data_IF_253656307041
#
_entry.id   IF_253656307041
#
_cell.length_a   1.000
_cell.length_b   1.000
_cell.length_c   1.000
_cell.angle_alpha   90.00
_cell.angle_beta   90.00
_cell.angle_gamma   90.00
#
_symmetry.space_group_name_H-M   'P 1'
#
loop_
_entity.id
_entity.type
_entity.pdbx_description
1 polymer ?
#
# COMPACT_ATOMS: atom_id res chain seq x y z
N UNK A 1 16.81 10.57 26.70
CA UNK A 1 16.77 10.99 25.88
C UNK A 1 15.26 11.01 25.63
N UNK A 2 14.37 11.97 25.01
CA UNK A 2 13.03 12.29 24.79
C UNK A 2 12.61 11.43 23.75
N UNK A 3 12.13 10.73 23.99
CA UNK A 3 11.62 9.79 22.75
C UNK A 3 10.44 10.52 22.03
N UNK A 4 10.65 10.63 21.11
CA UNK A 4 9.99 11.39 19.63
C UNK A 4 8.66 10.57 19.82
N UNK A 5 7.31 11.40 19.65
CA UNK A 5 5.98 10.70 20.05
C UNK A 5 5.85 9.83 19.24
N UNK A 6 6.37 10.06 17.65
CA UNK A 6 6.38 9.23 16.56
C UNK A 6 8.28 8.81 15.60
N UNK A 7 7.92 7.36 15.74
CA UNK A 7 9.67 6.93 15.01
C UNK A 7 9.56 7.35 13.50
N UNK A 8 9.73 8.64 13.18
CA UNK A 8 9.80 9.27 11.64
C UNK A 8 10.91 9.15 11.24
N UNK A 9 11.46 8.55 9.94
CA UNK A 9 12.66 8.04 9.35
C UNK A 9 13.32 9.78 9.60
N UNK A 10 14.66 9.27 9.39
CA UNK A 10 15.56 10.78 9.91
C UNK A 10 15.68 11.20 8.15
N UNK A 11 15.85 12.41 8.26
CA UNK A 11 16.48 12.93 6.53
C UNK A 11 17.17 12.28 6.10
N UNK A 12 18.12 11.65 6.42
CA UNK A 12 19.22 10.69 6.01
C UNK A 12 19.04 9.94 6.02
N UNK A 13 18.22 8.79 6.78
CA UNK A 13 17.19 7.89 6.40
C UNK A 13 16.54 7.80 4.83
N UNK A 14 15.45 8.98 4.81
CA UNK A 14 14.48 9.42 3.89
C UNK A 14 15.51 9.50 2.59
N UNK A 15 16.74 10.29 2.61
CA UNK A 15 17.60 10.78 1.37
C UNK A 15 18.19 9.27 0.87
N UNK A 16 18.91 8.39 1.65
CA UNK A 16 19.63 6.82 1.11
C UNK A 16 19.03 6.05 1.82
N UNK A 17 18.20 5.30 1.44
CA UNK A 17 17.88 4.21 2.07
C UNK A 17 18.78 3.13 1.85
N UNK A 18 18.64 1.84 2.73
CA UNK A 18 19.91 0.47 2.90
C UNK A 18 19.65 -0.06 1.53
N UNK A 19 18.70 -0.04 0.75
CA UNK A 19 18.23 -0.18 -0.83
C UNK A 19 18.86 0.34 -1.64
N UNK A 20 19.03 1.96 -2.02
CA UNK A 20 19.64 2.27 -2.35
C UNK A 20 21.03 1.56 -2.69
N UNK A 21 21.77 2.24 -1.33
CA UNK A 21 23.01 1.28 -1.21
C UNK A 21 23.57 0.14 -1.50
N UNK A 22 22.47 -0.64 -1.54
CA UNK A 22 22.31 -2.06 -2.33
C UNK A 22 22.33 -2.16 -3.99
N UNK A 23 22.36 -1.10 -4.31
CA UNK A 23 22.22 -0.62 -5.92
C UNK A 23 20.84 -0.69 -6.27
N UNK A 24 19.82 -0.72 -5.54
CA UNK A 24 18.44 -1.10 -5.67
C UNK A 24 17.52 0.50 -6.73
N UNK A 25 17.59 1.24 -7.57
CA UNK A 25 16.96 2.04 -7.80
C UNK A 25 15.86 2.47 -7.41
N UNK A 26 15.72 3.91 -6.88
CA UNK A 26 14.41 4.21 -6.76
C UNK A 26 12.96 4.21 -6.88
N UNK A 27 12.64 3.94 -8.07
CA UNK A 27 11.58 3.61 -8.84
C UNK A 27 11.54 2.58 -8.21
N UNK A 28 12.13 1.19 -8.50
CA UNK A 28 11.96 -0.20 -8.28
C UNK A 28 11.39 -0.22 -6.80
N UNK A 29 12.57 0.17 -5.86
CA UNK A 29 12.05 -0.04 -4.57
C UNK A 29 10.79 0.87 -4.35
N UNK A 30 10.55 2.09 -4.22
CA UNK A 30 9.29 2.51 -4.44
C UNK A 30 7.99 1.59 -5.12
N UNK A 31 8.17 0.97 -6.15
CA UNK A 31 7.74 0.28 -6.47
C UNK A 31 7.27 -1.07 -5.62
N UNK A 32 8.05 -1.65 -5.48
CA UNK A 32 7.99 -2.92 -4.40
C UNK A 32 7.33 -2.47 -3.08
N UNK A 33 7.88 -1.41 -2.71
CA UNK A 33 6.93 -0.90 -1.72
C UNK A 33 5.29 -0.72 -1.25
N UNK A 34 4.77 -0.42 -2.46
CA UNK A 34 3.41 -0.58 -3.20
C UNK A 34 3.18 -1.71 -3.41
N UNK A 35 3.49 -2.75 -4.32
CA UNK A 35 3.35 -4.38 -4.30
C UNK A 35 3.19 -4.68 -2.33
N UNK A 36 4.12 -4.45 -2.12
CA UNK A 36 4.05 -4.93 -0.20
C UNK A 36 2.97 -4.45 0.52
N UNK A 37 2.78 -3.52 0.26
CA UNK A 37 1.13 -2.11 1.00
C UNK A 37 -0.34 -3.11 0.47
N UNK A 38 -0.18 -3.31 -1.27
CA UNK A 38 -1.56 -3.93 -1.58
C UNK A 38 -1.76 -5.21 -1.17
N UNK A 39 -0.22 -6.08 -1.18
CA UNK A 39 -0.74 -7.54 -0.66
C UNK A 39 -1.48 -6.91 0.85
N UNK A 40 -0.62 -6.66 1.57
CA UNK A 40 -0.97 -6.47 3.11
C UNK A 40 -2.95 -6.06 2.91
N UNK A 41 -3.28 -5.07 1.80
CA UNK A 41 -4.68 -4.40 2.29
C UNK A 41 -5.87 -5.92 1.39
N UNK A 42 -4.95 -6.48 0.24
CA UNK A 42 -5.75 -7.49 -0.12
C UNK A 42 -5.98 -8.95 0.65
N UNK A 43 -5.05 -8.74 1.53
CA UNK A 43 -4.96 -10.11 2.45
C UNK A 43 -5.97 -9.78 3.93
N UNK A 44 -5.40 -8.49 4.51
CA UNK A 44 -6.46 -8.25 5.53
C UNK A 44 -7.59 -8.54 5.16
N UNK A 45 -8.22 -7.57 3.46
CA UNK A 45 -9.54 -7.23 3.09
C UNK A 45 -10.15 -8.75 3.22
N UNK A 46 -9.56 -9.74 2.91
CA UNK A 46 -9.80 -11.67 2.75
C UNK A 46 -9.81 -11.72 3.86
N UNK A 47 -9.22 -11.69 4.91
CA UNK A 47 -8.97 -12.26 6.18
C UNK A 47 -10.40 -11.01 7.08
N UNK A 48 -10.92 -10.19 6.57
CA UNK A 48 -12.13 -9.39 7.49
C UNK A 48 -11.45 -8.59 8.40
N UNK A 49 -10.17 -7.65 8.81
CA UNK A 49 -9.33 -7.14 9.41
C UNK A 49 -10.03 -5.69 9.54
N UNK A 50 -9.71 -5.11 10.04
CA UNK A 50 -10.03 -3.71 10.36
C UNK A 50 -9.13 -2.78 9.73
N UNK A 51 -9.64 -1.90 9.18
CA UNK A 51 -8.59 -0.90 8.29
C UNK A 51 -7.67 -0.31 8.80
N UNK A 52 -8.01 -0.39 11.06
CA UNK A 52 -6.49 -0.18 11.50
C UNK A 52 -5.98 -0.65 11.49
N UNK A 53 -5.80 -2.14 11.68
CA UNK A 53 -5.16 -3.28 11.65
C UNK A 53 -4.26 -3.52 10.73
N UNK A 54 -4.98 -2.96 8.88
CA UNK A 54 -4.14 -3.20 7.86
C UNK A 54 -2.99 -1.87 7.66
N UNK A 55 -3.52 -1.14 8.32
CA UNK A 55 -2.65 0.06 7.96
C UNK A 55 -1.52 0.44 8.87
N UNK A 56 -1.77 -0.30 10.04
CA UNK A 56 -0.89 -0.56 11.11
C UNK A 56 0.31 -1.26 10.38
N UNK A 57 0.01 -2.35 9.80
CA UNK A 57 0.95 -3.37 9.02
C UNK A 57 1.56 -2.61 7.96
N UNK A 58 1.08 -1.61 7.64
CA UNK A 58 1.50 -0.96 6.13
C UNK A 58 2.84 0.39 7.15
N UNK A 59 2.08 0.86 7.57
CA UNK A 59 3.21 1.58 8.41
C UNK A 59 4.51 1.19 8.73
N UNK A 60 4.64 0.03 9.77
CA UNK A 60 5.70 -0.98 10.26
C UNK A 60 5.81 -1.37 8.69
N UNK A 61 5.57 -1.51 7.41
CA UNK A 61 6.11 -2.63 6.61
C UNK A 61 7.62 -0.96 6.29
N UNK A 62 6.52 0.17 6.02
CA UNK A 62 7.39 1.15 5.43
C UNK A 62 8.88 1.57 6.42
N UNK A 63 8.69 1.43 7.53
CA UNK A 63 9.53 1.59 8.76
C UNK A 63 10.74 0.89 8.74
N UNK A 64 10.25 -0.54 8.14
CA UNK A 64 11.29 -1.88 8.43
C UNK A 64 12.11 -1.17 6.98
N UNK A 65 11.89 -1.37 5.75
CA UNK A 65 12.67 -0.87 4.71
C UNK A 65 13.42 0.48 4.91
N UNK A 66 13.51 1.41 5.96
CA UNK A 66 13.70 2.09 5.86
C UNK A 66 15.53 2.28 7.11
N UNK A 67 14.89 0.81 7.41
CA UNK A 67 16.30 0.13 8.22
C UNK A 67 16.93 -0.96 7.65
N UNK A 68 16.33 -1.49 6.56
CA UNK A 68 16.53 -2.88 6.16
C UNK A 68 16.53 -3.05 4.61
N UNK A 69 17.48 -3.27 3.53
CA UNK A 69 17.54 -3.18 2.51
C UNK A 69 16.08 -4.22 1.71
N UNK A 70 15.86 -4.16 0.56
CA UNK A 70 15.15 -5.23 -0.28
C UNK A 70 16.05 -6.26 -0.55
N UNK A 71 17.26 -6.50 -1.06
CA UNK A 71 17.94 -7.48 -1.03
C UNK A 71 18.17 -8.54 -0.16
N UNK A 72 18.00 -7.86 1.13
CA UNK A 72 18.22 -8.84 1.97
C UNK A 72 16.69 -9.31 2.18
N UNK A 73 15.56 -8.69 3.15
CA UNK A 73 14.18 -9.30 2.90
C UNK A 73 13.18 -9.06 1.94
N UNK A 74 12.60 -9.93 1.61
CA UNK A 74 11.47 -10.36 0.50
C UNK A 74 10.58 -9.32 1.15
N UNK A 75 9.70 -8.96 0.35
CA UNK A 75 8.61 -8.14 0.26
C UNK A 75 7.13 -9.07 0.46
N UNK A 76 7.09 -10.20 -0.10
CA UNK A 76 6.04 -11.04 0.52
C UNK A 76 6.27 -11.48 2.23
N UNK A 77 7.10 -11.61 2.46
CA UNK A 77 7.94 -12.53 3.72
C UNK A 77 7.85 -11.13 4.86
N UNK A 78 8.10 -10.14 4.65
CA UNK A 78 7.81 -8.89 5.60
C UNK A 78 6.17 -8.64 5.42
N UNK A 79 5.90 -8.54 4.57
CA UNK A 79 4.45 -8.69 3.99
C UNK A 79 3.57 -9.31 4.95
N UNK A 80 3.73 -10.17 4.86
CA UNK A 80 2.82 -11.13 6.11
C UNK A 80 3.04 -11.46 7.33
N UNK A 81 4.54 -10.81 7.92
CA UNK A 81 4.78 -10.80 9.06
C UNK A 81 4.23 -9.79 9.57
N UNK A 82 4.44 -8.85 8.62
CA UNK A 82 3.68 -7.23 9.33
C UNK A 82 2.51 -7.34 9.76
N UNK A 83 1.83 -8.09 8.73
CA UNK A 83 0.40 -7.82 9.13
C UNK A 83 -0.01 -9.26 10.29
N UNK A 84 0.55 -10.31 10.61
CA UNK A 84 0.53 -11.20 11.89
C UNK A 84 0.76 -10.20 12.98
N UNK A 85 2.12 -9.42 12.69
CA UNK A 85 2.49 -8.79 14.29
C UNK A 85 1.42 -7.79 14.55
N UNK A 86 1.23 -7.00 13.03
CA UNK A 86 0.11 -6.47 13.35
C UNK A 86 -1.26 -6.76 13.90
N UNK A 87 -1.77 -7.20 13.40
CA UNK A 87 -3.06 -8.44 14.00
C UNK A 87 -2.75 -8.71 15.49
N UNK A 88 -1.46 -8.85 16.26
CA UNK A 88 -1.44 -8.80 17.88
C UNK A 88 -1.24 -7.42 18.17
N UNK A 89 -0.85 -6.85 17.63
CA UNK A 89 -0.65 -5.14 18.10
C UNK A 89 -1.86 -4.39 18.79
N UNK A 90 -3.30 -5.11 17.42
CA UNK A 90 -4.32 -4.44 17.51
C UNK A 90 -5.39 -5.10 18.28
N UNK A 91 -4.69 -6.01 18.94
CA UNK A 91 -5.66 -7.36 19.35
C UNK A 91 -7.10 -7.76 18.29
N UNK A 92 -6.47 -7.99 17.41
CA UNK A 92 -7.45 -8.72 16.07
C UNK A 92 -6.91 -9.91 15.51
N UNK A 93 -6.39 -10.92 16.62
CA UNK A 93 -5.90 -11.88 16.34
C UNK A 93 -5.74 -12.81 14.94
N UNK A 94 -5.53 -13.16 14.32
CA UNK A 94 -5.98 -13.91 13.21
C UNK A 94 -4.69 -15.55 13.48
N UNK A 95 -5.50 -16.46 12.83
CA UNK A 95 -5.27 -17.71 13.18
C UNK A 95 -3.80 -17.32 12.24
N UNK A 96 -2.71 -18.07 12.58
CA UNK A 96 -1.22 -18.26 11.43
C UNK A 96 -1.65 -19.17 10.04
N UNK A 97 -3.36 -19.56 9.70
CA UNK A 97 -3.02 -21.15 9.09
C UNK A 97 -3.97 -20.36 8.05
N UNK A 98 -4.76 -19.34 8.67
CA UNK A 98 -5.52 -18.77 7.19
C UNK A 98 -4.80 -17.85 6.62
N UNK A 99 -3.97 -17.12 7.66
CA UNK A 99 -3.01 -15.78 7.52
C UNK A 99 -2.07 -16.82 6.46
N UNK A 100 -1.32 -18.10 5.87
CA UNK A 100 -0.62 -18.26 5.03
C UNK A 100 -1.48 -18.54 3.67
N UNK A 101 -2.69 -19.66 3.81
CA UNK A 101 -3.38 -19.71 2.84
C UNK A 101 -3.98 -18.62 2.06
N UNK A 102 -4.17 -17.62 2.74
CA UNK A 102 -4.71 -15.98 1.83
C UNK A 102 -3.23 -15.71 1.66
N UNK A 103 -2.55 -15.66 2.15
CA UNK A 103 -0.80 -15.19 1.10
C UNK A 103 -0.65 -16.10 0.04
N UNK A 104 -0.77 -17.89 -0.04
CA UNK A 104 -1.00 -18.74 -0.90
C UNK A 104 -1.95 -18.18 -2.24
N UNK A 105 -2.93 -17.93 -1.39
CA UNK A 105 -4.21 -17.68 -2.85
C UNK A 105 -3.74 -16.60 -3.75
N UNK A 106 -3.40 -15.64 -2.86
CA UNK A 106 -3.04 -14.17 -3.23
C UNK A 106 -1.70 -14.26 -4.44
N UNK A 107 -1.06 -15.07 -4.02
CA UNK A 107 0.28 -15.47 -4.64
C UNK A 107 -0.05 -16.33 -5.80
N UNK A 108 -0.76 -17.02 -5.95
CA UNK A 108 -0.90 -18.08 -7.25
C UNK A 108 -2.59 -17.09 -8.21
N UNK A 109 -2.89 -16.48 -6.95
CA UNK A 109 -3.73 -15.82 -8.10
C UNK A 109 -2.96 -14.78 -8.77
N UNK A 110 -1.89 -13.77 -8.18
CA UNK A 110 -1.05 -13.12 -8.72
C UNK A 110 -0.55 -14.05 -10.20
N UNK A 111 0.05 -14.78 -9.74
CA UNK A 111 0.95 -15.93 -10.48
C UNK A 111 0.20 -15.80 -12.42
N UNK A 112 -1.21 -16.16 -11.59
CA UNK A 112 -2.41 -16.45 -13.00
C UNK A 112 -2.00 -15.35 -13.55
N UNK A 113 -2.37 -14.04 -13.14
CA UNK A 113 -2.77 -12.58 -13.62
C UNK A 113 -1.32 -12.44 -14.46
N UNK A 114 -0.42 -12.91 -14.21
CA UNK A 114 0.79 -12.13 -14.59
C UNK A 114 1.04 -13.26 -16.23
N UNK A 115 0.52 -14.52 -15.84
CA UNK A 115 0.45 -15.48 -17.31
C UNK A 115 -0.01 -14.67 -18.59
N UNK A 116 -1.19 -13.99 -18.17
CA UNK A 116 -2.29 -13.61 -19.19
C UNK A 116 -1.59 -12.64 -20.38
N UNK A 117 -2.19 -13.00 -21.35
CA UNK A 117 -1.27 -11.75 -22.58
C UNK A 117 -1.74 -9.97 -21.98
N UNK A 118 -0.64 -9.08 -22.32
CA UNK A 118 -0.92 -7.60 -22.20
C UNK A 118 -1.89 -7.38 -22.81
N UNK A 119 -2.71 -8.10 -23.54
CA UNK A 119 -3.43 -7.01 -24.52
C UNK A 119 -4.83 -7.23 -24.01
N UNK A 120 -4.99 -8.00 -22.61
CA UNK A 120 -6.26 -7.54 -22.17
C UNK A 120 -6.68 -6.68 -21.04
N UNK A 121 -7.15 -5.53 -21.07
CA UNK A 121 -7.31 -4.26 -20.21
C UNK A 121 -7.81 -4.97 -18.69
N UNK A 122 -7.25 -5.21 -17.69
CA UNK A 122 -7.12 -5.28 -16.52
C UNK A 122 -8.08 -4.00 -15.92
N UNK A 123 -9.71 -4.21 -15.89
CA UNK A 123 -9.70 -3.13 -14.53
C UNK A 123 -9.20 -3.48 -13.28
N UNK A 124 -8.49 -3.38 -12.57
CA UNK A 124 -8.02 -2.59 -11.02
C UNK A 124 -8.99 -1.73 -10.52
N UNK A 125 -10.49 -3.16 -9.63
CA UNK A 125 -11.22 -2.27 -9.11
C UNK A 125 -10.48 -1.45 -8.01
N UNK A 126 -10.65 -0.22 -7.83
CA UNK A 126 -10.32 0.68 -6.83
C UNK A 126 -10.40 0.05 -5.28
N UNK A 127 -9.37 0.12 -5.16
CA UNK A 127 -9.99 -0.75 -3.44
C UNK A 127 -10.96 0.47 -2.18
N UNK A 128 -11.24 1.12 -2.64
CA UNK A 128 -11.98 2.21 -2.49
C UNK A 128 -13.78 1.98 -2.94
N UNK A 129 -13.72 1.48 -3.69
CA UNK A 129 -14.81 0.89 -4.42
C UNK A 129 -15.63 -0.43 -3.56
N UNK A 130 -14.68 -1.28 -3.40
CA UNK A 130 -16.10 -2.36 -2.62
C UNK A 130 -16.66 -2.43 -1.48
N UNK A 131 -16.56 -1.32 -0.78
CA UNK A 131 -17.57 -0.77 0.41
C UNK A 131 -18.85 -0.13 0.11
N UNK A 132 -19.76 -0.53 -0.21
CA UNK A 132 -20.94 -0.73 0.06
C UNK A 132 -21.62 -2.04 -0.19
N UNK A 133 -22.13 -2.37 1.53
CA UNK A 133 -23.65 -2.79 1.59
C UNK A 133 -24.87 -2.96 0.81
N UNK A 134 -24.89 -3.69 0.03
CA UNK A 134 -26.35 -4.08 -0.80
C UNK A 134 -27.35 -4.01 0.44
N UNK A 135 -28.04 -2.84 1.06
CA UNK A 135 -29.21 -3.00 1.89
C UNK A 135 -30.09 -3.00 0.84
N UNK A 136 -31.05 -4.00 0.67
CA UNK A 136 -32.08 -4.10 -0.20
C UNK A 136 -32.70 -3.23 -1.15
N UNK A 137 -32.15 -3.88 -2.43
CA UNK A 137 -32.49 -3.99 -3.65
C UNK A 137 -33.02 -4.54 -4.59
N UNK A 138 -34.10 -5.73 -4.38
CA UNK A 138 -34.95 -6.31 -5.63
C UNK A 138 -34.24 -6.25 -6.72
N UNK A 139 -33.18 -6.28 -7.12
CA UNK A 139 -32.68 -6.31 -9.27
C UNK A 139 -32.99 -7.25 -9.54
N UNK A 140 -34.18 -7.70 -10.36
CA UNK A 140 -34.25 -8.99 -10.65
C UNK A 140 -33.57 -9.52 -12.35
N UNK A 141 -32.38 -10.49 -12.49
CA UNK A 141 -32.16 -11.08 -13.66
C UNK A 141 -31.59 -10.73 -14.50
N UNK A 142 -29.99 -10.09 -14.26
CA UNK A 142 -28.99 -10.49 -14.88
C UNK A 142 -28.46 -11.62 -15.05
N UNK A 143 -27.64 -12.33 -15.79
CA UNK A 143 -27.26 -13.75 -15.17
C UNK A 143 -25.91 -12.70 -15.37
N UNK A 144 -24.57 -13.07 -14.06
CA UNK A 144 -23.17 -12.55 -14.64
C UNK A 144 -23.08 -13.52 -15.67
N UNK A 145 -22.46 -13.12 -16.82
CA UNK A 145 -21.07 -12.75 -17.48
C UNK A 145 -20.16 -13.54 -16.92
N UNK A 146 -19.86 -15.13 -16.82
CA UNK A 146 -18.17 -15.44 -15.98
C UNK A 146 -17.28 -14.50 -16.69
N UNK A 147 -16.57 -13.72 -15.69
CA UNK A 147 -15.74 -12.98 -16.61
C UNK A 147 -14.33 -13.67 -16.43
N UNK A 148 -14.28 -14.01 -18.39
CA UNK A 148 -13.41 -14.85 -19.30
C UNK A 148 -11.53 -14.95 -18.13
N UNK A 149 -11.71 -13.77 -17.45
CA UNK A 149 -10.00 -14.05 -16.81
C UNK A 149 -9.89 -15.00 -15.50
N UNK A 150 -11.00 -15.29 -15.13
CA UNK A 150 -10.31 -16.72 -14.46
C UNK A 150 -10.84 -18.36 -15.03
N UNK A 151 -10.57 -18.46 -15.67
CA UNK A 151 -11.14 -19.70 -17.04
C UNK A 151 -10.03 -20.41 -16.91
N UNK A 152 -9.69 -21.43 -16.08
CA UNK A 152 -8.50 -22.55 -15.93
C UNK A 152 -7.73 -22.13 -14.10
N UNK A 153 -8.39 -21.46 -13.74
CA UNK A 153 -7.65 -21.02 -12.45
C UNK A 153 -7.92 -22.03 -11.66
N UNK A 154 -7.04 -22.84 -10.75
CA UNK A 154 -7.53 -23.84 -9.63
C UNK A 154 -6.49 -23.48 -8.82
N UNK A 155 -6.47 -23.49 -7.51
CA UNK A 155 -6.11 -23.15 -6.41
C UNK A 155 -6.66 -24.33 -5.30
N UNK A 156 -5.17 -25.04 -4.70
CA UNK A 156 -5.79 -26.35 -4.05
C UNK A 156 -4.64 -25.61 -2.53
N UNK A 157 -5.51 -25.90 -1.74
CA UNK A 157 -5.10 -25.18 0.04
C UNK A 157 -4.09 -26.49 -0.29
N UNK A 158 -3.07 -26.10 0.42
CA UNK A 158 -1.95 -27.13 1.37
C UNK A 158 -2.70 -27.66 2.50
N UNK A 159 -2.49 -28.87 2.23
CA UNK A 159 -3.07 -29.76 3.74
C UNK A 159 -1.75 -29.42 5.21
N UNK A 160 -2.38 -29.66 5.63
CA UNK A 160 -1.88 -29.43 7.56
C UNK A 160 -0.52 -29.93 7.61
N UNK A 161 -0.28 -31.03 6.91
CA UNK A 161 1.14 -31.37 7.57
C UNK A 161 1.94 -31.36 5.87
N UNK A 162 1.82 -30.46 5.09
CA UNK A 162 2.45 -30.28 3.65
C UNK A 162 3.85 -29.56 4.16
N UNK A 163 4.70 -29.64 3.84
CA UNK A 163 6.37 -28.75 4.24
C UNK A 163 6.03 -27.40 3.89
N UNK A 164 4.96 -26.86 2.99
CA UNK A 164 5.22 -25.74 2.25
C UNK A 164 4.40 -25.01 3.62
N UNK A 165 3.53 -25.05 4.32
CA UNK A 165 2.99 -25.07 5.62
C UNK A 165 4.49 -24.51 6.82
N UNK A 166 5.40 -24.99 6.80
CA UNK A 166 6.15 -25.15 8.13
C UNK A 166 7.48 -24.38 7.48
N UNK A 167 7.20 -24.10 6.57
CA UNK A 167 8.48 -23.30 5.51
C UNK A 167 8.11 -21.91 5.92
N UNK A 168 6.60 -21.69 5.75
CA UNK A 168 6.17 -20.34 5.57
C UNK A 168 5.97 -20.13 7.20
N UNK A 169 5.40 -21.12 7.77
CA UNK A 169 5.88 -20.64 9.43
C UNK A 169 7.11 -20.16 10.42
N UNK A 170 8.04 -20.89 9.32
CA UNK A 170 9.26 -20.36 9.93
C UNK A 170 9.95 -19.03 9.56
N UNK A 171 9.69 -18.51 8.22
CA UNK A 171 9.61 -17.19 7.62
C UNK A 171 9.07 -16.38 8.00
N UNK A 172 7.74 -16.77 8.27
CA UNK A 172 6.91 -15.79 9.44
C UNK A 172 7.51 -15.47 10.48
N UNK A 173 7.84 -16.81 11.75
CA UNK A 173 8.49 -16.27 12.85
C UNK A 173 9.98 -15.69 12.78
N UNK A 174 10.84 -16.00 11.77
CA UNK A 174 12.02 -15.22 11.22
C UNK A 174 11.72 -14.15 11.32
N UNK A 175 11.26 -13.48 10.34
CA UNK A 175 10.96 -11.88 9.81
C UNK A 175 9.64 -11.29 10.96
N UNK A 176 9.53 -11.60 11.35
CA UNK A 176 8.87 -10.93 12.70
C UNK A 176 9.70 -10.67 13.63
N UNK A 177 10.43 -11.89 14.24
CA UNK A 177 11.52 -11.28 15.15
C UNK A 177 12.46 -10.19 14.16
N UNK A 178 13.00 -9.80 13.04
CA UNK A 178 13.39 -9.15 12.15
C UNK A 178 12.90 -8.03 12.64
N UNK A 179 11.61 -7.38 12.26
CA UNK A 179 10.91 -6.53 12.09
C UNK A 179 10.90 -6.06 13.34
N UNK A 180 10.84 -6.73 14.66
CA UNK A 180 10.87 -6.27 15.75
C UNK A 180 12.43 -5.63 16.67
N UNK A 181 13.34 -6.10 16.22
CA UNK A 181 14.36 -6.18 16.05
C UNK A 181 15.48 -5.11 15.81
N UNK A 182 14.65 -4.95 14.29
CA UNK A 182 14.95 -3.78 13.33
C UNK A 182 14.38 -2.21 13.92
N UNK A 183 13.18 -2.23 14.34
CA UNK A 183 12.39 -1.39 15.08
C UNK A 183 12.45 -0.92 16.50
N UNK A 184 13.82 -1.95 16.55
CA UNK A 184 13.91 -1.56 18.05
C UNK A 184 12.54 -1.52 19.26
N UNK A 185 11.94 -2.58 18.89
CA UNK A 185 10.46 -2.29 19.30
C UNK A 185 9.76 -1.29 19.66
N UNK A 186 10.06 -0.40 19.14
CA UNK A 186 8.89 0.67 18.53
C UNK A 186 8.15 0.56 17.72
N UNK A 187 6.71 -0.09 18.23
CA UNK A 187 5.83 -0.36 17.10
C UNK A 187 4.64 0.47 17.47
N UNK A 188 4.47 1.47 17.89
CA UNK A 188 3.60 2.51 17.95
C UNK A 188 3.37 3.40 16.87
N UNK A 189 1.86 3.07 16.07
CA UNK A 189 1.13 3.36 14.92
C UNK A 189 0.11 4.12 15.44
N UNK A 190 0.33 5.62 14.99
CA UNK A 190 -0.51 6.53 14.81
C UNK A 190 -0.94 6.79 13.70
N UNK A 191 -2.27 6.95 13.46
CA UNK A 191 -2.80 6.98 12.32
C UNK A 191 -3.71 8.61 12.24
N UNK A 192 -3.55 9.15 10.94
CA UNK A 192 -4.04 10.15 10.87
C UNK A 192 -5.10 10.58 10.87
N UNK A 193 -6.39 9.58 11.06
CA UNK A 193 -8.50 9.73 10.56
C UNK A 193 -8.75 10.08 11.74
N UNK A 194 -8.00 10.07 13.34
CA UNK A 194 -8.94 10.80 14.22
C UNK A 194 -8.45 12.51 14.43
N UNK A 195 -6.70 13.01 13.92
CA UNK A 195 -6.56 14.67 13.48
C UNK A 195 -7.48 14.93 12.44
N UNK A 196 -8.21 13.92 10.89
CA UNK A 196 -8.68 14.59 9.94
C UNK A 196 -9.99 15.27 10.01
N UNK A 197 -10.43 13.71 11.21
CA UNK A 197 -11.87 14.37 11.20
C UNK A 197 -12.29 15.36 12.60
N UNK A 198 -10.96 15.28 13.13
CA UNK A 198 -10.80 16.66 14.36
C UNK A 198 -10.77 18.34 13.29
N UNK A 199 -9.69 18.28 12.21
CA UNK A 199 -9.66 18.92 11.35
C UNK A 199 -11.11 19.48 10.54
N UNK A 200 -11.25 18.77 9.97
CA UNK A 200 -12.68 18.67 8.93
C UNK A 200 -13.68 19.41 9.89
N UNK A 201 -14.16 19.42 11.29
CA UNK A 201 -14.48 19.76 12.30
C UNK A 201 -14.63 21.47 12.46
N UNK A 202 -13.29 21.72 12.74
CA UNK A 202 -12.13 22.85 12.76
C UNK A 202 -12.38 23.89 11.62
N UNK A 203 -12.76 23.51 10.00
CA UNK A 203 -12.57 23.99 9.39
C UNK A 203 -14.26 24.44 8.84
N UNK A 204 -15.41 23.61 9.63
CA UNK A 204 -16.94 23.41 8.95
C UNK A 204 -17.16 23.38 7.80
N UNK A 205 -16.45 22.00 7.56
CA UNK A 205 -16.27 21.02 6.55
C UNK A 205 -17.53 19.85 6.40
N UNK A 206 -17.49 19.31 7.85
CA UNK A 206 -18.22 18.05 8.28
C UNK A 206 -19.71 18.46 7.53
N UNK A 207 -20.39 18.99 7.30
CA UNK A 207 -21.84 18.74 6.16
C UNK A 207 -21.12 18.53 5.29
N UNK A 208 -20.00 18.28 4.67
CA UNK A 208 -19.94 17.63 3.25
C UNK A 208 -19.83 16.33 3.52
N UNK A 209 -20.77 15.09 3.44
CA UNK A 209 -20.28 13.79 3.61
C UNK A 209 -19.27 13.58 2.61
N UNK A 210 -19.49 14.08 1.32
CA UNK A 210 -18.28 13.64 0.17
C UNK A 210 -16.81 14.19 0.41
N UNK A 211 -16.50 15.27 1.12
CA UNK A 211 -15.29 16.18 1.44
C UNK A 211 -14.57 14.51 2.74
N UNK A 212 -15.63 14.51 3.98
CA UNK A 212 -14.95 13.57 4.84
C UNK A 212 -14.58 11.95 3.77
N UNK A 213 -15.66 11.42 3.08
CA UNK A 213 -15.12 10.14 2.29
C UNK A 213 -14.13 10.47 1.19
N UNK A 214 -13.63 11.65 0.47
CA UNK A 214 -12.54 11.74 0.25
C UNK A 214 -11.39 11.48 1.06
N UNK A 215 -11.20 12.92 1.98
CA UNK A 215 -9.92 12.49 2.74
C UNK A 215 -10.00 11.17 2.90
N UNK A 216 -10.74 10.13 3.75
CA UNK A 216 -10.49 8.85 4.11
C UNK A 216 -9.42 8.21 2.83
N UNK A 217 -10.07 7.98 1.42
CA UNK A 217 -9.88 7.63 0.84
C UNK A 217 -8.09 8.28 0.54
N UNK A 218 -8.38 9.21 0.37
CA UNK A 218 -6.75 9.81 0.11
C UNK A 218 -5.94 9.14 1.21
N UNK A 219 -6.17 9.33 2.38
CA UNK A 219 -5.18 9.04 3.48
C UNK A 219 -4.76 7.90 3.16
N UNK A 220 -6.09 6.20 2.99
CA UNK A 220 -5.81 5.35 2.66
C UNK A 220 -4.66 5.00 1.47
N UNK A 221 -4.78 6.11 0.37
CA UNK A 221 -3.63 5.94 -1.01
C UNK A 221 -2.83 6.18 -0.31
N UNK A 222 -2.48 7.41 1.11
CA UNK A 222 -1.13 7.36 0.92
C UNK A 222 -0.32 6.76 2.07
N UNK A 223 -1.29 5.35 2.42
CA UNK A 223 -0.47 3.88 2.94
C UNK A 223 0.29 3.27 2.00
N UNK A 224 -0.34 3.39 0.24
CA UNK A 224 1.10 2.92 -0.42
C UNK A 224 2.25 3.73 -1.00
N UNK A 225 2.71 4.79 0.09
CA UNK A 225 3.77 5.74 -0.14
C UNK A 225 4.42 5.63 1.08
N UNK A 226 5.74 5.92 1.08
CA UNK A 226 6.46 6.15 2.47
C UNK A 226 5.95 7.18 3.22
N UNK A 227 5.18 8.46 3.18
CA UNK A 227 4.92 9.38 3.60
C UNK A 227 4.53 9.23 5.11
N UNK A 228 4.00 7.92 5.76
CA UNK A 228 3.47 7.72 7.01
C UNK A 228 4.60 7.26 7.60
N UNK A 229 5.90 6.92 7.39
CA UNK A 229 6.86 6.81 8.32
C UNK A 229 7.61 8.16 7.66
N UNK A 230 7.38 8.85 7.17
CA UNK A 230 8.51 10.35 7.22
C UNK A 230 7.73 11.86 8.04
N UNK A 231 6.54 11.39 7.50
CA UNK A 231 5.80 12.64 7.90
C UNK A 231 5.07 12.26 9.55
N UNK A 232 4.62 13.25 10.30
CA UNK A 232 3.95 13.13 11.63
C UNK A 232 2.10 12.96 11.16
N UNK A 233 1.26 12.36 11.89
CA UNK A 233 -0.34 12.45 11.53
C UNK A 233 -0.84 13.34 11.29
N UNK A 234 -0.78 14.90 12.42
CA UNK A 234 -1.02 16.08 11.74
C UNK A 234 -0.65 16.58 10.23
N UNK A 235 0.21 16.39 9.70
CA UNK A 235 0.56 16.73 8.56
C UNK A 235 0.03 16.47 7.40
N UNK A 236 -0.30 14.68 7.77
CA UNK A 236 -0.89 13.68 6.51
C UNK A 236 -2.48 14.10 6.76
N UNK A 237 -3.25 14.32 7.88
CA UNK A 237 -4.25 14.95 7.84
C UNK A 237 -4.76 16.54 7.10
N UNK A 238 -3.65 17.00 6.92
CA UNK A 238 -3.71 18.33 6.20
C UNK A 238 -3.68 18.55 4.98
N UNK A 239 -2.68 17.15 4.52
CA UNK A 239 -2.38 16.58 2.86
C UNK A 239 -3.74 16.22 2.46
N UNK A 240 -4.35 15.32 3.45
CA UNK A 240 -5.75 14.92 2.61
C UNK A 240 -6.78 15.84 2.22
N UNK A 241 -7.10 16.61 3.34
CA UNK A 241 -8.11 17.89 3.38
C UNK A 241 -7.44 19.01 2.28
N UNK A 242 -6.67 19.63 1.98
CA UNK A 242 -5.83 20.14 0.66
C UNK A 242 -6.41 19.41 -0.47
N UNK A 243 -5.96 18.37 -0.76
CA UNK A 243 -5.85 17.55 -1.56
C UNK A 243 -7.38 16.86 -2.49
N UNK A 244 -8.34 16.65 -1.03
CA UNK A 244 -9.66 16.95 -1.37
C UNK A 244 -10.19 17.77 -1.54
N UNK A 245 -9.83 18.83 -0.73
CA UNK A 245 -10.94 20.13 -1.56
C UNK A 245 -10.33 20.64 -2.93
N UNK A 246 -9.16 20.45 -3.34
CA UNK A 246 -8.87 20.80 -4.77
C UNK A 246 -9.34 20.00 -5.20
N UNK A 247 -9.47 19.09 -5.19
CA UNK A 247 -10.16 17.89 -6.09
C UNK A 247 -11.57 18.04 -6.39
N UNK A 248 -12.18 18.58 -5.36
CA UNK A 248 -13.90 18.63 -5.24
C UNK A 248 -14.14 20.64 -5.57
N UNK A 249 -12.82 21.17 -5.57
CA UNK A 249 -13.17 22.77 -5.93
C UNK A 249 -13.83 23.47 -5.23
N UNK A 250 -13.82 23.26 -4.18
CA UNK A 250 -14.52 23.51 -2.95
C UNK A 250 -12.89 25.02 -2.36
N UNK A 251 -13.37 26.47 -2.58
CA UNK A 251 -12.63 27.37 -1.62
C UNK A 251 -12.38 27.35 -0.39
N UNK A 252 -10.67 27.38 0.34
CA UNK A 252 -10.59 27.28 1.71
C UNK A 252 -10.03 29.06 2.17
N UNK A 253 -10.02 29.60 3.36
CA UNK A 253 -9.08 30.72 3.35
C UNK A 253 -7.29 30.39 3.16
N UNK A 254 -7.21 31.21 2.61
CA UNK A 254 -5.68 31.43 2.71
C UNK A 254 -4.88 30.82 4.28
N UNK A 255 -3.86 30.10 3.78
CA UNK A 255 -3.02 29.42 4.80
C UNK A 255 -3.69 28.85 5.65
N UNK A 256 -4.91 28.23 5.47
CA UNK A 256 -5.97 27.50 6.84
C UNK A 256 -4.39 26.73 7.76
N UNK A 257 -3.97 26.08 6.86
CA UNK A 257 -3.09 24.60 7.40
C UNK A 257 -2.29 25.55 8.44
N UNK A 258 -1.70 27.01 8.89
CA UNK A 258 -1.47 27.23 9.17
C UNK A 258 -1.89 26.89 11.31
N UNK A 259 -3.30 27.47 11.08
CA UNK A 259 -3.76 26.87 12.58
C UNK A 259 -3.05 25.25 13.19
N UNK A 260 -2.79 24.00 11.99
CA UNK A 260 -2.67 22.92 12.41
C UNK A 260 -1.11 22.94 12.66
N UNK A 261 -0.36 23.90 12.67
CA UNK A 261 1.33 24.07 13.27
C UNK A 261 1.70 23.48 11.88
N UNK A 262 1.16 22.99 10.46
CA UNK A 262 1.77 22.90 9.37
C UNK A 262 2.82 23.32 8.20
N UNK A 263 3.65 23.82 7.36
CA UNK A 263 3.68 24.64 6.02
C UNK A 263 3.36 24.22 5.47
N UNK A 264 3.50 25.19 3.81
CA UNK A 264 2.90 24.62 2.67
C UNK A 264 4.28 23.59 1.87
N UNK A 265 5.06 24.15 2.68
CA UNK A 265 6.64 23.08 1.92
C UNK A 265 6.18 22.14 2.47
N UNK A 266 5.46 21.17 3.22
CA UNK A 266 5.49 20.23 3.72
C UNK A 266 4.12 19.67 3.01
N UNK A 267 3.50 19.97 3.06
CA UNK A 267 1.91 19.90 2.39
C UNK A 267 2.03 19.37 0.87
N UNK A 268 2.96 20.12 0.33
CA UNK A 268 2.38 20.45 -1.36
C UNK A 268 3.66 19.14 -1.73
N UNK A 269 4.79 18.44 -1.71
CA UNK A 269 5.40 17.68 -2.34
C UNK A 269 5.00 16.61 -1.54
N UNK A 270 3.98 16.12 -0.34
CA UNK A 270 3.02 15.15 -0.09
C UNK A 270 1.93 14.91 -1.30
N UNK A 271 1.78 15.69 -1.25
CA UNK A 271 0.31 15.55 -2.70
C UNK A 271 1.07 15.14 -4.16
N UNK A 272 2.15 16.15 -4.39
CA UNK A 272 2.76 15.76 -5.76
C UNK A 272 3.20 13.79 -5.72
N UNK A 273 3.95 13.40 -4.60
CA UNK A 273 4.06 12.15 -4.15
C UNK A 273 2.67 11.30 -4.54
N UNK A 274 1.57 11.95 -4.35
CA UNK A 274 0.44 10.98 -3.83
C UNK A 274 -0.21 11.23 -5.66
N UNK A 275 -0.15 12.01 -6.41
CA UNK A 275 -0.51 12.36 -7.61
C UNK A 275 0.09 11.16 -8.56
N UNK A 276 1.41 11.59 -8.03
CA UNK A 276 2.64 10.39 -9.11
C UNK A 276 2.30 9.29 -9.08
N UNK A 277 2.06 8.60 -7.64
CA UNK A 277 1.35 7.14 -7.47
C UNK A 277 0.13 7.01 -8.17
N UNK A 278 -0.96 7.62 -8.50
CA UNK A 278 -1.77 7.90 -9.43
C UNK A 278 -1.97 7.14 -10.84
N UNK A 279 -0.63 8.54 -11.22
CA UNK A 279 -0.38 8.36 -12.43
C UNK A 279 0.58 7.34 -12.96
N UNK A 280 1.03 6.89 -12.04
CA UNK A 280 2.47 5.80 -12.27
C UNK A 280 1.49 4.76 -12.38
N UNK A 281 1.09 4.10 -11.38
CA UNK A 281 0.11 3.06 -10.91
C UNK A 281 -1.25 3.10 -11.78
N UNK A 282 -1.77 4.16 -12.81
CA UNK A 282 -2.73 3.87 -13.44
C UNK A 282 -3.62 3.24 -12.23
N UNK A 283 -4.25 4.25 -11.12
CA UNK A 283 -4.86 4.44 -10.02
C UNK A 283 -5.80 4.98 -10.21
N UNK A 284 -7.37 5.03 -10.39
CA UNK A 284 -8.32 6.23 -10.74
C UNK A 284 -8.35 6.78 -9.34
N UNK A 285 -8.17 8.00 -9.35
CA UNK A 285 -8.27 9.15 -8.55
C UNK A 285 -9.54 8.67 -7.97
N UNK A 286 -9.83 9.22 -6.63
CA UNK A 286 -10.74 8.99 -5.37
C UNK A 286 -12.16 9.89 -6.39
N UNK A 287 -13.38 9.22 -5.85
CA UNK A 287 -14.69 9.87 -6.71
C UNK A 287 -15.11 10.74 -6.54
N UNK A 288 -15.44 11.66 -7.62
CA UNK A 288 -15.36 12.82 -7.89
C UNK A 288 -14.57 13.74 -8.44
N UNK A 289 -13.64 13.38 -8.43
CA UNK A 289 -12.29 13.92 -9.33
C UNK A 289 -12.65 14.02 -10.70
N UNK A 290 -12.53 14.84 -12.11
CA UNK A 290 -12.85 15.26 -12.56
C UNK A 290 -11.72 14.46 -13.41
N UNK A 291 -12.00 12.90 -14.63
CA UNK A 291 -11.08 13.02 -14.86
C UNK A 291 -11.07 14.20 -15.87
N UNK A 292 -9.81 14.46 -16.81
CA UNK A 292 -9.01 15.08 -18.16
C UNK A 292 -9.23 13.67 -18.90
N UNK A 293 -10.33 13.29 -19.92
CA UNK A 293 -10.44 12.68 -20.40
C UNK A 293 -10.10 12.90 -22.02
N UNK A 294 -8.42 12.95 -21.56
CA UNK A 294 -7.46 13.03 -22.66
C UNK A 294 -7.36 11.14 -22.43
N UNK A 295 -7.37 10.81 -23.90
CA UNK A 295 -6.92 9.30 -24.09
C UNK A 295 -5.68 9.27 -24.03
N UNK A 296 -5.17 8.87 -23.06
CA UNK A 296 -4.15 7.95 -22.85
C UNK A 296 -3.25 7.48 -24.33
N UNK A 297 -2.01 7.50 -24.47
CA UNK A 297 -1.24 6.37 -25.57
C UNK A 297 -1.43 5.28 -25.07
N UNK A 298 -1.33 4.39 -26.04
CA UNK A 298 -1.23 2.74 -25.92
C UNK A 298 0.00 2.49 -25.47
N UNK A 299 1.15 3.80 -25.97
CA UNK A 299 2.73 3.41 -25.24
C UNK A 299 2.44 3.56 -23.91
N UNK A 300 2.08 4.81 -23.06
CA UNK A 300 1.66 4.78 -21.98
C UNK A 300 1.25 3.55 -21.70
N UNK A 301 -0.33 2.96 -21.99
CA UNK A 301 -0.99 1.69 -20.71
C UNK A 301 0.01 0.64 -20.78
N UNK A 302 0.98 0.56 -22.30
CA UNK A 302 1.84 -0.41 -22.12
C UNK A 302 3.32 -0.68 -21.27
N UNK A 303 3.62 0.84 -21.00
CA UNK A 303 4.80 1.44 -19.95
C UNK A 303 4.57 0.92 -18.94
N UNK A 304 2.67 1.93 -18.27
CA UNK A 304 2.34 1.44 -17.01
C UNK A 304 2.46 -0.09 -16.83
N UNK A 305 1.61 -1.06 -17.63
CA UNK A 305 1.67 -2.40 -17.37
C UNK A 305 3.31 -3.25 -17.27
N UNK A 306 4.40 -2.60 -17.92
CA UNK A 306 5.51 -2.84 -17.70
C UNK A 306 5.75 -2.85 -16.52
N UNK A 307 5.25 -1.86 -15.92
CA UNK A 307 6.09 -1.29 -14.53
C UNK A 307 5.39 -2.07 -13.52
N UNK A 308 3.64 -2.44 -13.21
CA UNK A 308 3.38 -3.18 -12.28
C UNK A 308 4.08 -4.34 -12.73
N UNK A 309 4.04 -5.32 -13.73
CA UNK A 309 4.04 -6.52 -14.10
C UNK A 309 5.12 -6.96 -13.33
N UNK A 310 6.98 -5.96 -13.96
CA UNK A 310 8.25 -6.01 -12.71
C UNK A 310 7.97 -6.04 -11.68
N UNK A 311 7.39 -5.36 -10.99
CA UNK A 311 7.25 -4.91 -9.48
C UNK A 311 6.43 -5.96 -8.85
N UNK A 312 5.44 -6.69 -9.67
CA UNK A 312 5.07 -8.02 -9.11
C UNK A 312 5.57 -9.76 -9.20
N UNK A 313 6.23 -9.39 -10.36
CA UNK A 313 7.22 -10.51 -10.55
C UNK A 313 8.62 -10.68 -9.71
N UNK A 314 8.99 -9.14 -9.24
CA UNK A 314 10.10 -8.70 -8.43
C UNK A 314 10.00 -9.09 -7.15
N UNK A 315 9.10 -9.11 -6.23
CA UNK A 315 8.39 -9.37 -4.98
C UNK A 315 7.80 -10.68 -4.84
N UNK A 316 8.20 -11.40 -5.93
CA UNK A 316 7.42 -13.44 -5.64
C UNK A 316 8.60 -13.75 -5.00
N UNK A 317 10.10 -13.93 -4.87
CA UNK A 317 11.21 -13.95 -4.96
C UNK A 317 12.07 -13.70 -3.55
N UNK A 318 12.11 -14.68 -2.63
CA UNK A 318 13.18 -13.81 -1.44
C UNK A 318 14.37 -13.42 -1.81
N UNK A 319 14.94 -13.82 -3.07
CA UNK A 319 16.55 -13.28 -3.24
C UNK A 319 16.29 -12.82 -4.89
N UNK A 320 14.58 -12.20 -4.87
CA UNK A 320 14.68 -12.39 -6.78
C UNK A 320 15.09 -10.41 -7.69
N UNK A 321 15.14 -9.90 -5.76
CA UNK A 321 15.52 -8.44 -6.38
C UNK A 321 17.23 -8.39 -5.94
N UNK A 322 17.70 -9.47 -5.28
CA UNK A 322 19.31 -9.63 -5.16
C UNK A 322 19.84 -10.06 -6.59
N UNK A 323 19.07 -11.06 -7.45
CA UNK A 323 19.48 -11.61 -8.06
C UNK A 323 19.26 -10.99 -9.39
N UNK A 324 18.71 -9.86 -9.93
CA UNK A 324 17.97 -8.68 -10.60
C UNK A 324 19.13 -7.55 -10.69
N UNK A 325 19.29 -7.10 -9.53
CA UNK A 325 20.48 -6.49 -9.16
C UNK A 325 22.27 -6.84 -9.60
N UNK A 326 22.60 -7.84 -9.26
CA UNK A 326 23.77 -8.75 -10.03
C UNK A 326 23.63 -8.91 -11.35
N UNK A 327 22.26 -9.17 -11.99
CA UNK A 327 22.21 -8.86 -13.51
C UNK A 327 22.38 -7.65 -14.19
N UNK A 328 21.60 -6.41 -13.76
CA UNK A 328 22.31 -5.67 -13.83
C UNK A 328 23.93 -4.95 -13.67
N UNK A 329 24.22 -5.24 -13.11
CA UNK A 329 25.84 -5.25 -12.66
C UNK A 329 26.42 -5.81 -13.87
N UNK A 330 26.01 -6.92 -14.28
CA UNK A 330 26.50 -8.01 -14.83
C UNK A 330 26.16 -7.49 -16.51
N UNK A 331 25.43 -6.77 -16.23
CA UNK A 331 24.87 -6.24 -18.05
C UNK A 331 25.45 -4.38 -18.59
N UNK A 332 26.35 -4.10 -17.03
CA UNK A 332 26.55 -3.09 -17.32
C UNK A 332 28.17 -2.71 -17.39
N UNK A 333 28.47 -3.90 -16.80
CA UNK A 333 30.10 -4.27 -17.13
C UNK A 333 30.81 -4.84 -18.11
N UNK A 334 29.26 -5.18 -18.94
CA UNK A 334 29.70 -5.76 -20.49
C UNK A 334 29.41 -5.05 -21.39
#
# INVERSE_FOLDING_TARGET
MAHAPHPLATFLQAAETPSTRDGVPKEVEDDLRVVGCMLIQEAGVMLKLPQNTMATAQVLFHRFYYMSSLCSFGVNDISISALFLSSKLCETPIRLRDLINTYLFLLARIQHLLNLPSDQSFRISNPSTGWQSHNGGRDKGKAKEEDPVWEGFTFEVPGFHDEVFWDWKDVITASEMQILKRLGFNMQVDLPYSHMINYLKILDLVFEDEVAQMCWSILNDLLLTPLYAIYPPHTLACVSILLATRLLRIPLPENWFLLFDVTFEEIWPCCGILMHLWHDWGLDKPRGAVSSGIPEKEEEKKAKENRWRRAWVLAQGRKAVRRWVEEREKSEAR
#
